data_IF_036857636550
#
_entry.id   IF_036857636550
#
_cell.length_a   1.000
_cell.length_b   1.000
_cell.length_c   1.000
_cell.angle_alpha   90.00
_cell.angle_beta   90.00
_cell.angle_gamma   90.00
#
_symmetry.space_group_name_H-M   'P 1'
#
loop_
_entity.id
_entity.type
_entity.pdbx_description
1 polymer ?
#
# COMPACT_ATOMS: atom_id res chain seq x y z
N UNK A 1 -6.92 34.95 -7.56
CA UNK A 1 -8.25 34.23 -7.27
C UNK A 1 -9.49 35.54 -6.70
N UNK A 2 -10.50 35.50 -7.85
CA UNK A 2 -11.48 36.57 -7.35
C UNK A 2 -11.91 36.78 -5.98
N UNK A 3 -11.90 37.37 -4.94
CA UNK A 3 -11.97 37.47 -3.33
C UNK A 3 -13.42 37.51 -3.26
N UNK A 4 -14.69 37.69 -4.71
CA UNK A 4 -15.71 37.20 -3.90
C UNK A 4 -15.89 35.65 -4.00
N UNK A 5 -14.94 34.73 -4.97
CA UNK A 5 -15.49 33.37 -5.46
C UNK A 5 -14.82 32.86 -4.30
N UNK A 6 -13.30 33.16 -3.98
CA UNK A 6 -13.08 32.92 -2.70
C UNK A 6 -13.95 32.58 -1.38
N UNK A 7 -14.64 34.16 -1.14
CA UNK A 7 -15.12 34.62 0.05
C UNK A 7 -16.86 33.77 0.07
N UNK A 8 -17.27 32.94 -0.70
CA UNK A 8 -18.18 32.60 -0.85
C UNK A 8 -18.10 30.99 -1.27
N UNK A 9 -16.93 30.21 -1.98
CA UNK A 9 -16.77 28.86 -1.85
C UNK A 9 -15.84 28.21 -1.25
N UNK A 10 -14.86 29.11 -0.92
CA UNK A 10 -13.12 28.50 -0.39
C UNK A 10 -12.95 28.75 0.81
N UNK A 11 -13.67 30.11 1.69
CA UNK A 11 -13.42 30.42 2.77
C UNK A 11 -12.66 29.83 4.17
N UNK A 12 -13.49 28.51 4.04
CA UNK A 12 -13.37 27.43 5.47
C UNK A 12 -12.54 26.39 4.30
N UNK A 13 -12.24 26.36 3.29
CA UNK A 13 -11.22 25.01 2.49
C UNK A 13 -10.04 25.63 2.53
N UNK A 14 -9.42 26.98 1.65
CA UNK A 14 -8.43 27.09 1.66
C UNK A 14 -7.96 28.48 2.09
N UNK A 15 -6.60 28.91 2.39
CA UNK A 15 -5.99 29.92 3.17
C UNK A 15 -6.00 30.32 2.03
N UNK A 16 -5.50 32.19 2.41
CA UNK A 16 -5.60 33.51 1.51
C UNK A 16 -4.15 33.43 0.93
N UNK A 17 -3.10 32.51 1.80
CA UNK A 17 -1.83 32.95 1.80
C UNK A 17 -0.89 31.97 2.87
N UNK A 18 -0.37 30.95 2.07
CA UNK A 18 0.48 29.79 2.80
C UNK A 18 1.81 30.04 2.78
N UNK A 19 2.31 29.61 4.13
CA UNK A 19 3.91 29.65 4.23
C UNK A 19 4.29 28.10 4.78
N UNK A 20 5.25 27.70 4.06
CA UNK A 20 5.97 26.43 4.84
C UNK A 20 6.44 25.60 3.57
N UNK A 21 6.71 24.59 3.86
CA UNK A 21 7.71 23.22 2.81
C UNK A 21 6.36 23.35 1.52
N UNK A 22 6.60 22.97 0.38
CA UNK A 22 6.19 23.32 -0.99
C UNK A 22 5.48 22.20 -1.58
N UNK A 23 5.34 20.90 -0.60
CA UNK A 23 4.66 19.26 -0.29
C UNK A 23 3.35 19.65 0.80
N UNK A 24 3.68 20.89 1.99
CA UNK A 24 2.93 21.25 2.76
C UNK A 24 1.97 22.07 2.04
N UNK A 25 2.39 22.61 1.46
CA UNK A 25 0.93 23.63 0.47
C UNK A 25 0.12 23.03 -0.02
N UNK A 26 1.31 22.83 -1.23
CA UNK A 26 0.37 21.64 -2.16
C UNK A 26 -0.90 20.19 -1.54
N UNK A 27 -0.23 19.84 -0.18
CA UNK A 27 -1.33 19.09 0.21
C UNK A 27 -2.64 20.21 0.48
N UNK A 28 -2.30 20.91 1.43
CA UNK A 28 -3.32 21.78 1.72
C UNK A 28 -3.87 21.99 0.71
N UNK A 29 -3.99 23.14 -0.45
CA UNK A 29 -4.42 23.36 -1.34
C UNK A 29 -5.35 22.30 -2.05
N UNK A 30 -4.74 20.79 -2.31
CA UNK A 30 -5.24 20.02 -2.49
C UNK A 30 -6.92 19.12 -1.80
N UNK A 31 -6.25 18.95 -0.48
CA UNK A 31 -7.41 18.95 0.43
C UNK A 31 -8.44 20.01 0.31
N UNK A 32 -8.32 21.60 0.48
CA UNK A 32 -9.30 22.33 0.12
C UNK A 32 -9.95 22.35 -1.39
N UNK A 33 -9.60 21.98 -2.25
CA UNK A 33 -9.97 21.72 -3.84
C UNK A 33 -11.13 20.50 -3.77
N UNK A 34 -9.94 19.53 -3.25
CA UNK A 34 -10.56 18.04 -3.75
C UNK A 34 -12.19 17.84 -2.54
N UNK A 35 -12.00 18.58 -1.64
CA UNK A 35 -12.67 18.03 0.15
C UNK A 35 -12.06 16.42 0.47
N UNK A 36 -11.13 15.73 -0.22
CA UNK A 36 -10.69 14.29 -0.22
C UNK A 36 -10.31 14.45 1.04
N UNK A 37 -9.83 12.96 1.68
CA UNK A 37 -9.09 13.06 2.39
C UNK A 37 -7.90 12.39 1.87
N UNK A 38 -6.69 13.10 2.38
CA UNK A 38 -5.11 12.71 1.85
C UNK A 38 -4.78 11.44 2.80
N UNK A 39 -4.10 10.95 2.01
CA UNK A 39 -3.60 9.62 3.00
C UNK A 39 -2.42 9.69 3.40
N UNK A 40 -2.03 10.11 4.49
CA UNK A 40 -0.95 10.19 5.38
C UNK A 40 -0.58 8.88 5.87
N UNK A 41 0.93 9.17 6.17
CA UNK A 41 1.79 7.99 6.34
C UNK A 41 0.99 7.42 7.61
N UNK A 42 0.77 6.03 7.64
CA UNK A 42 0.51 5.10 8.52
C UNK A 42 1.43 5.25 10.36
N UNK A 43 0.85 4.62 11.04
CA UNK A 43 1.93 4.82 12.78
C UNK A 43 2.86 3.25 12.22
N UNK A 44 3.31 3.11 10.79
CA UNK A 44 4.56 2.03 10.65
C UNK A 44 5.60 3.12 10.42
N UNK A 45 6.71 2.38 11.21
CA UNK A 45 8.50 2.91 11.18
C UNK A 45 8.86 1.63 11.18
N UNK A 46 9.97 1.94 10.59
CA UNK A 46 11.07 0.63 10.31
C UNK A 46 11.78 0.83 11.02
N UNK A 47 12.75 0.07 10.85
CA UNK A 47 14.28 -0.12 11.98
C UNK A 47 15.14 1.03 11.96
N UNK A 48 14.92 2.50 10.44
CA UNK A 48 15.53 3.10 10.15
C UNK A 48 14.89 4.48 10.56
N UNK A 49 14.06 4.10 11.22
CA UNK A 49 12.39 5.17 11.39
C UNK A 49 12.03 5.92 10.15
N UNK A 50 12.14 5.20 9.16
CA UNK A 50 11.49 5.95 7.83
C UNK A 50 9.94 4.71 7.54
N UNK A 51 9.16 5.40 7.25
CA UNK A 51 7.73 5.24 6.47
C UNK A 51 7.77 3.87 5.88
N UNK A 52 8.96 3.70 5.36
CA UNK A 52 8.96 2.77 3.93
C UNK A 52 9.99 1.69 4.41
N UNK A 53 9.43 0.67 3.74
CA UNK A 53 10.89 -0.53 3.70
C UNK A 53 11.12 -0.80 1.72
N UNK A 54 12.36 -1.37 1.58
CA UNK A 54 12.77 -1.39 0.06
C UNK A 54 12.45 -2.77 0.02
N UNK A 55 11.60 -3.08 -0.89
CA UNK A 55 11.52 -4.65 -1.58
C UNK A 55 10.96 -4.41 -2.86
N UNK A 56 11.04 -5.44 -3.43
CA UNK A 56 11.03 -5.52 -5.34
C UNK A 56 9.69 -6.19 -5.56
N UNK A 57 9.08 -5.73 -6.10
CA UNK A 57 8.08 -6.34 -6.86
C UNK A 57 8.04 -6.71 -8.48
N UNK A 58 7.92 -8.21 -8.37
CA UNK A 58 8.85 -8.61 -9.71
C UNK A 58 10.20 -8.42 -9.57
N UNK A 59 10.68 -8.31 -10.65
CA UNK A 59 12.24 -8.05 -11.38
C UNK A 59 12.61 -6.25 -10.91
N UNK A 60 11.50 -5.43 -9.92
CA UNK A 60 12.17 -4.24 -10.35
C UNK A 60 12.32 -3.95 -8.53
N UNK A 61 13.11 -2.98 -8.73
CA UNK A 61 13.21 -3.05 -6.98
C UNK A 61 12.55 -1.24 -6.89
N UNK A 62 11.95 -1.44 -5.32
CA UNK A 62 11.53 -0.38 -5.01
C UNK A 62 11.33 0.02 -3.82
N UNK A 63 10.32 0.84 -3.10
CA UNK A 63 9.98 0.92 -2.23
C UNK A 63 8.23 0.95 -1.59
N UNK A 64 8.39 0.32 -0.92
CA UNK A 64 6.65 -0.19 -0.06
C UNK A 64 7.07 0.38 1.30
N UNK A 65 5.61 1.37 1.12
CA UNK A 65 4.85 2.61 1.87
C UNK A 65 3.97 1.54 2.59
N UNK A 66 3.65 1.49 3.95
CA UNK A 66 2.26 0.64 4.54
C UNK A 66 1.76 1.72 5.30
N UNK A 67 0.10 2.01 4.71
CA UNK A 67 -0.25 3.13 4.89
C UNK A 67 -1.07 2.68 6.19
N UNK A 68 -2.37 2.97 6.65
CA UNK A 68 -3.25 2.64 7.37
C UNK A 68 -4.14 1.27 7.00
N UNK A 69 -4.46 1.30 5.97
CA UNK A 69 -5.49 0.77 5.18
C UNK A 69 -5.06 0.47 4.09
N UNK A 70 -3.75 -0.05 3.63
CA UNK A 70 -3.42 -0.71 2.01
C UNK A 70 -1.73 -0.77 2.04
N UNK A 71 -1.24 -0.85 1.25
CA UNK A 71 0.35 -0.31 1.02
C UNK A 71 0.18 0.15 -0.54
N UNK A 72 1.42 0.55 -0.25
CA UNK A 72 1.54 1.60 -1.79
C UNK A 72 2.52 1.43 -2.32
N UNK A 73 3.58 0.74 -3.38
CA UNK A 73 4.41 0.75 -3.99
C UNK A 73 5.00 1.19 -5.00
N UNK A 74 6.40 1.70 -5.01
CA UNK A 74 7.26 2.95 -5.85
C UNK A 74 8.25 2.58 -6.43
N UNK A 75 9.23 2.75 -7.72
CA UNK A 75 8.45 3.69 -8.23
C UNK A 75 7.64 3.42 -9.39
N UNK A 76 7.69 2.05 -10.59
CA UNK A 76 6.91 1.98 -11.48
C UNK A 76 6.90 0.24 -11.74
N UNK A 77 5.58 -0.25 -11.52
CA UNK A 77 4.48 0.94 -12.05
C UNK A 77 3.90 1.57 -9.99
N UNK A 78 3.27 2.41 -9.80
CA UNK A 78 3.06 2.94 -8.86
C UNK A 78 1.65 2.13 -8.52
N UNK A 79 1.81 1.25 -7.56
CA UNK A 79 1.02 -0.08 -7.51
C UNK A 79 -0.07 0.52 -5.92
N UNK A 80 -0.89 0.83 -5.91
CA UNK A 80 -2.11 0.90 -4.24
C UNK A 80 -2.78 -0.37 -4.13
N UNK A 81 -2.78 -1.19 -2.94
CA UNK A 81 -3.21 -2.41 -3.05
C UNK A 81 -3.70 -2.63 -1.53
N UNK A 82 -5.32 -2.66 -1.26
CA UNK A 82 -5.71 -2.05 -0.27
C UNK A 82 -6.00 -3.51 0.75
N UNK A 83 -5.64 -3.42 1.75
CA UNK A 83 -6.08 -4.61 2.75
C UNK A 83 -6.97 -5.54 2.54
N UNK A 84 -8.32 -4.75 1.96
CA UNK A 84 -9.65 -5.63 1.13
C UNK A 84 -8.92 -6.60 0.18
N UNK A 85 -8.24 -6.12 -0.76
CA UNK A 85 -7.52 -6.89 -1.77
C UNK A 85 -6.92 -8.19 -1.22
N UNK A 86 -6.11 -7.54 -0.15
CA UNK A 86 -5.13 -8.62 0.43
C UNK A 86 -5.76 -10.24 1.00
N UNK A 87 -6.96 -9.28 1.50
CA UNK A 87 -8.12 -10.32 2.69
C UNK A 87 -8.50 -11.79 1.33
N UNK A 88 -8.83 -11.17 0.56
CA UNK A 88 -9.05 -12.23 -0.93
C UNK A 88 -7.98 -13.49 -0.89
N UNK A 89 -6.70 -13.13 -0.80
CA UNK A 89 -5.48 -14.23 -0.88
C UNK A 89 -5.34 -14.37 0.80
N UNK A 90 -6.05 -14.46 1.56
CA UNK A 90 -5.90 -14.58 3.26
C UNK A 90 -5.95 -16.21 3.36
N UNK A 91 -7.14 -16.62 3.08
CA UNK A 91 -8.19 -17.71 3.00
C UNK A 91 -6.89 -18.97 2.95
N UNK A 92 -5.82 -18.61 1.79
CA UNK A 92 -4.62 -19.56 1.72
C UNK A 92 -3.22 -19.20 2.40
N UNK A 93 -4.09 -20.06 3.64
CA UNK A 93 -3.10 -19.64 5.08
C UNK A 93 -2.07 -19.26 4.98
N UNK A 94 -2.35 -17.63 4.77
CA UNK A 94 -1.08 -16.87 4.68
C UNK A 94 -1.03 -16.22 6.57
N UNK A 95 -0.26 -16.94 7.63
CA UNK A 95 -0.24 -16.82 8.28
C UNK A 95 0.06 -15.86 8.83
N UNK A 96 -0.35 -14.78 9.18
CA UNK A 96 -0.10 -13.35 9.26
C UNK A 96 -0.16 -13.22 10.58
N UNK A 97 -0.55 -13.91 11.58
CA UNK A 97 -1.17 -13.96 12.88
C UNK A 97 0.50 -13.92 13.77
N UNK A 98 1.42 -14.49 12.76
CA UNK A 98 2.66 -14.14 13.65
C UNK A 98 3.72 -13.21 13.00
N UNK A 99 3.65 -12.37 11.68
CA UNK A 99 4.27 -11.44 11.42
C UNK A 99 4.77 -10.67 12.26
N UNK A 100 6.16 -10.44 13.03
CA UNK A 100 6.39 -9.37 13.66
C UNK A 100 6.80 -7.97 12.64
N UNK A 101 7.59 -7.14 13.17
CA UNK A 101 7.53 -5.94 12.68
C UNK A 101 8.57 -5.71 10.90
N UNK A 102 9.33 -6.76 11.64
CA UNK A 102 10.18 -6.94 10.05
C UNK A 102 10.10 -7.84 9.03
N UNK A 103 8.43 -8.25 9.10
CA UNK A 103 8.16 -9.49 8.04
C UNK A 103 7.31 -9.06 6.98
N UNK A 104 6.78 -6.81 6.68
CA UNK A 104 5.76 -6.90 5.87
C UNK A 104 6.41 -7.01 4.72
N UNK A 105 8.19 -7.00 4.41
CA UNK A 105 8.62 -7.56 3.09
C UNK A 105 7.85 -8.66 2.55
N UNK A 106 7.94 -9.83 3.50
CA UNK A 106 7.48 -11.04 3.44
C UNK A 106 5.90 -10.83 3.20
N UNK A 107 5.15 -10.45 3.48
CA UNK A 107 3.70 -10.22 3.76
C UNK A 107 3.48 -9.62 1.83
N UNK A 108 4.44 -8.45 1.64
CA UNK A 108 4.18 -8.40 0.32
C UNK A 108 4.93 -9.11 -0.46
N UNK A 109 5.53 -10.16 -0.50
CA UNK A 109 6.54 -10.96 -1.26
C UNK A 109 5.29 -12.03 -1.50
N UNK A 110 4.67 -12.39 -0.15
CA UNK A 110 3.84 -13.98 -0.50
C UNK A 110 2.45 -13.11 -1.43
N UNK A 111 1.75 -11.61 -1.32
CA UNK A 111 0.79 -11.09 -1.90
C UNK A 111 1.14 -11.63 -2.92
N UNK A 112 2.68 -11.00 -3.57
CA UNK A 112 2.62 -10.92 -5.10
C UNK A 112 2.93 -12.39 -5.77
N UNK A 113 3.08 -13.29 -5.25
CA UNK A 113 2.68 -14.64 -5.83
C UNK A 113 1.56 -15.31 -5.74
N UNK A 114 1.12 -15.00 -5.04
CA UNK A 114 -0.09 -15.19 -5.15
C UNK A 114 -1.15 -14.45 -6.21
N UNK A 115 -0.73 -12.92 -6.37
CA UNK A 115 -1.54 -12.50 -7.73
C UNK A 115 -0.99 -12.69 -8.92
N UNK A 116 -0.01 -12.88 -9.13
CA UNK A 116 0.56 -13.47 -10.15
C UNK A 116 0.12 -15.09 -10.57
N UNK A 117 0.18 -16.29 -9.67
CA UNK A 117 -0.33 -17.01 -9.74
C UNK A 117 -1.65 -17.28 -10.08
N UNK A 118 -2.65 -16.66 -9.13
CA UNK A 118 -4.10 -16.46 -9.10
C UNK A 118 -5.19 -15.61 -9.96
N UNK A 119 -4.41 -14.28 -10.37
CA UNK A 119 -5.06 -13.28 -10.93
C UNK A 119 -6.00 -12.69 -9.73
N UNK A 120 -6.96 -12.07 -10.14
CA UNK A 120 -8.12 -11.75 -9.36
C UNK A 120 -9.19 -12.60 -8.87
N UNK A 121 -9.10 -14.24 -9.13
CA UNK A 121 -9.82 -14.90 -8.62
C UNK A 121 -10.17 -15.06 -7.40
N UNK A 122 -11.49 -15.08 -6.73
CA UNK A 122 -11.65 -15.68 -5.20
C UNK A 122 -10.70 -16.66 -4.86
N UNK A 123 -9.42 -16.56 -4.30
CA UNK A 123 -8.69 -18.38 -4.45
C UNK A 123 -8.98 -18.92 -2.72
N UNK A 124 -10.31 -19.90 -2.58
CA UNK A 124 -10.55 -20.51 -1.56
C UNK A 124 -9.22 -21.77 -1.45
N UNK A 125 -8.30 -21.47 -0.89
CA UNK A 125 -7.73 -22.63 -0.51
C UNK A 125 -7.78 -23.95 0.17
N UNK A 126 -9.42 -23.84 0.83
CA UNK A 126 -9.69 -24.80 1.33
C UNK A 126 -10.80 -26.15 0.21
N UNK A 127 -10.59 -25.72 -0.79
CA UNK A 127 -11.43 -26.34 -1.94
C UNK A 127 -10.27 -27.08 -2.77
N UNK A 128 -8.90 -26.39 -3.17
CA UNK A 128 -7.82 -27.37 -4.05
C UNK A 128 -6.74 -27.39 -3.15
N UNK A 129 -6.22 -28.92 -2.89
CA UNK A 129 -5.03 -29.08 -2.37
C UNK A 129 -3.84 -28.98 -3.10
N UNK A 130 -4.05 -29.24 -4.78
CA UNK A 130 -3.51 -28.99 -5.71
C UNK A 130 -2.74 -27.34 -5.73
N UNK A 131 -3.77 -26.41 -5.38
CA UNK A 131 -3.17 -25.06 -5.59
C UNK A 131 -2.11 -24.31 -4.20
N UNK A 132 -2.75 -25.12 -3.01
CA UNK A 132 -1.97 -24.94 -2.07
C UNK A 132 -0.49 -25.24 -2.35
N UNK A 133 -0.46 -26.67 -2.71
CA UNK A 133 0.66 -27.15 -3.32
C UNK A 133 1.84 -26.71 -3.89
N UNK A 134 1.45 -26.27 -4.86
CA UNK A 134 1.69 -25.19 -6.48
C UNK A 134 2.65 -24.08 -5.06
N UNK A 135 1.38 -23.33 -4.47
CA UNK A 135 1.99 -22.01 -3.34
C UNK A 135 3.35 -22.27 -2.76
N UNK A 136 2.85 -23.46 -2.18
CA UNK A 136 4.33 -23.97 -0.95
C UNK A 136 5.79 -24.57 -1.97
N UNK A 137 5.03 -25.08 -2.81
CA UNK A 137 6.41 -25.45 -3.76
C UNK A 137 7.50 -24.41 -4.44
N UNK A 138 6.20 -23.39 -4.86
CA UNK A 138 7.28 -21.70 -5.45
C UNK A 138 7.80 -20.80 -4.37
N UNK A 139 7.22 -21.13 -3.08
CA UNK A 139 7.33 -20.59 -2.04
C UNK A 139 8.67 -21.26 -1.20
N UNK A 140 9.16 -22.60 -1.57
CA UNK A 140 10.44 -23.54 -1.27
C UNK A 140 11.47 -22.67 -2.25
N UNK A 141 11.16 -22.83 -3.61
CA UNK A 141 11.73 -22.32 -4.24
C UNK A 141 12.15 -20.66 -4.39
N UNK A 142 11.42 -20.21 -4.04
CA UNK A 142 11.93 -18.80 -4.02
C UNK A 142 13.14 -18.61 -2.63
N UNK A 143 12.82 -19.31 -1.82
CA UNK A 143 13.60 -19.36 -0.33
C UNK A 143 14.82 -20.26 -0.27
N UNK A 144 15.34 -20.85 -1.07
CA UNK A 144 16.09 -21.63 -1.20
C UNK A 144 17.30 -21.19 -2.77
N UNK A 145 17.11 -19.90 -3.23
CA UNK A 145 18.15 -19.23 -4.01
C UNK A 145 18.65 -18.08 -3.77
#
# INVERSE_FOLDING_TARGET
MNEDLFATKYKDKLEPTYKGLIYEVFTMVLRGLSGTKLTSPGKFHSCQDGYAVKSSLKAEDGVLYPLEKSFFFLPKPPTLILYDEMAKYSKCKLEFSKCQRKDIGYVWQKYLVAKEEFGDEEVNCESSPEQAANFLFWFRLIHFR
#
